data_IF_059606683994
#
_entry.id   IF_059606683994
#
_cell.length_a   1.000
_cell.length_b   1.000
_cell.length_c   1.000
_cell.angle_alpha   90.00
_cell.angle_beta   90.00
_cell.angle_gamma   90.00
#
_symmetry.space_group_name_H-M   'P 1'
#
loop_
_entity.id
_entity.type
_entity.pdbx_description
1 polymer ?
#
# COMPACT_ATOMS: atom_id res chain seq x y z
N UNK A 1 -11.29 24.62 -2.21
CA UNK A 1 -10.13 25.02 -1.71
C UNK A 1 -10.44 24.94 0.31
N UNK A 2 -10.97 24.99 0.63
CA UNK A 2 -11.66 25.25 2.79
C UNK A 2 -11.35 23.97 3.16
N UNK A 3 -11.34 22.62 2.28
CA UNK A 3 -11.06 21.73 2.65
C UNK A 3 -9.89 21.12 2.76
N UNK A 4 -8.88 20.94 1.55
CA UNK A 4 -7.62 20.82 1.50
C UNK A 4 -6.73 21.97 2.41
N UNK A 5 -7.04 22.96 2.11
CA UNK A 5 -6.21 24.12 3.14
C UNK A 5 -6.60 23.56 4.69
N UNK A 6 -7.38 22.64 5.29
CA UNK A 6 -7.46 22.47 6.54
C UNK A 6 -6.21 20.99 6.45
N UNK A 7 -6.29 20.54 5.35
CA UNK A 7 -5.65 19.34 5.44
C UNK A 7 -3.69 19.80 5.61
N UNK A 8 -3.41 21.03 4.90
CA UNK A 8 -2.09 21.57 4.72
C UNK A 8 -1.97 21.67 6.27
N UNK A 9 -2.81 22.37 6.50
CA UNK A 9 -2.56 23.19 7.93
C UNK A 9 -2.46 21.77 9.22
N UNK A 10 -2.99 20.50 9.25
CA UNK A 10 -2.93 19.79 10.02
C UNK A 10 -1.18 19.01 9.62
N UNK A 11 -0.78 19.01 8.07
CA UNK A 11 -0.01 18.04 8.10
C UNK A 11 1.38 19.36 8.52
N UNK A 12 1.02 20.01 8.24
CA UNK A 12 2.41 21.15 8.59
C UNK A 12 2.38 21.30 10.17
N UNK A 13 1.59 21.01 11.25
CA UNK A 13 1.51 21.04 12.58
C UNK A 13 2.16 19.59 12.91
N UNK A 14 2.07 18.84 12.40
CA UNK A 14 3.12 17.63 12.72
C UNK A 14 4.20 17.71 11.90
N UNK A 15 4.65 17.83 10.69
CA UNK A 15 6.02 18.29 9.92
C UNK A 15 7.37 18.00 10.57
N UNK A 16 7.45 19.05 12.13
CA UNK A 16 8.84 18.80 12.88
C UNK A 16 8.81 17.37 13.48
N UNK A 17 7.81 16.28 13.07
CA UNK A 17 7.44 15.18 13.72
C UNK A 17 7.68 14.14 13.05
N UNK A 18 8.30 14.36 11.32
CA UNK A 18 8.20 13.57 10.48
C UNK A 18 9.44 13.57 10.04
N UNK A 19 10.70 12.10 10.23
CA UNK A 19 11.81 11.72 10.04
C UNK A 19 11.85 12.13 8.68
N UNK A 20 11.21 11.65 7.61
CA UNK A 20 11.32 11.64 6.11
C UNK A 20 10.05 11.22 5.37
N UNK A 21 10.08 11.69 3.86
CA UNK A 21 8.93 11.31 3.36
C UNK A 21 9.36 10.24 2.43
N UNK A 22 8.87 9.14 2.26
CA UNK A 22 9.53 7.94 1.80
C UNK A 22 8.44 7.18 1.35
N UNK A 23 8.16 6.25 0.13
CA UNK A 23 7.26 5.37 -0.33
C UNK A 23 8.00 4.07 -0.47
N UNK A 24 9.44 3.60 0.52
CA UNK A 24 9.34 2.07 0.22
C UNK A 24 11.09 2.39 1.50
N UNK A 25 11.91 3.21 1.73
CA UNK A 25 12.76 2.52 2.44
C UNK A 25 12.31 2.59 4.11
N UNK A 26 10.78 2.98 4.19
CA UNK A 26 10.43 2.42 5.31
C UNK A 26 9.86 0.84 5.93
N UNK A 27 9.95 0.16 4.71
CA UNK A 27 10.42 -1.42 4.93
C UNK A 27 11.44 -1.93 5.84
N UNK A 28 12.60 -1.37 5.38
CA UNK A 28 13.60 -2.21 6.23
C UNK A 28 14.39 -0.97 7.46
N UNK A 29 13.64 -0.15 7.17
CA UNK A 29 13.67 1.11 8.09
C UNK A 29 13.11 0.24 10.01
N UNK A 30 11.46 0.49 9.75
CA UNK A 30 10.68 -0.84 10.18
C UNK A 30 10.96 -2.27 10.65
N UNK A 31 11.78 -2.75 9.72
CA UNK A 31 12.05 -4.15 10.22
C UNK A 31 13.57 -4.34 11.07
N UNK A 32 14.57 -3.37 10.79
CA UNK A 32 15.50 -3.13 11.53
C UNK A 32 15.57 -2.40 12.77
N UNK A 33 14.02 -1.62 13.06
CA UNK A 33 13.95 -0.70 14.00
C UNK A 33 14.35 0.93 14.46
N UNK A 34 14.56 1.24 12.89
CA UNK A 34 15.44 2.49 12.87
C UNK A 34 14.20 3.00 12.77
N UNK A 35 13.09 3.28 12.27
CA UNK A 35 11.71 3.75 13.00
C UNK A 35 10.44 3.08 13.64
N UNK A 36 9.85 3.54 14.18
CA UNK A 36 8.72 2.82 14.66
C UNK A 36 7.20 3.57 14.90
N UNK A 37 7.08 3.96 13.92
CA UNK A 37 6.06 4.21 12.97
C UNK A 37 5.82 4.76 11.42
N UNK A 38 5.19 3.96 10.82
CA UNK A 38 5.79 4.16 9.34
C UNK A 38 4.00 4.59 8.69
N UNK A 39 3.22 5.40 7.85
CA UNK A 39 2.19 5.35 7.03
C UNK A 39 2.58 5.16 6.13
N UNK A 40 2.28 3.69 5.91
CA UNK A 40 2.80 2.39 4.99
C UNK A 40 1.42 1.72 4.19
N UNK A 41 1.69 1.19 3.00
CA UNK A 41 0.73 0.13 2.47
C UNK A 41 1.02 -0.87 3.42
N UNK A 42 -0.17 -2.12 2.81
CA UNK A 42 -0.71 -3.11 4.10
C UNK A 42 0.54 -4.49 3.53
N UNK A 43 0.77 -5.07 2.48
CA UNK A 43 1.82 -5.63 2.57
C UNK A 43 3.65 -5.34 2.60
N UNK A 44 3.68 -3.88 2.57
CA UNK A 44 5.05 -3.62 2.54
C UNK A 44 5.22 -3.72 4.02
N UNK A 45 4.03 -3.37 5.52
CA UNK A 45 4.34 -3.62 6.43
C UNK A 45 4.52 -5.05 6.79
N UNK A 46 3.03 -5.73 6.37
CA UNK A 46 4.00 -7.34 6.63
C UNK A 46 5.10 -8.11 6.23
N UNK A 47 5.46 -7.32 4.91
CA UNK A 47 6.62 -7.74 4.60
C UNK A 47 8.24 -7.48 5.57
N UNK A 48 7.86 -6.11 5.86
CA UNK A 48 8.73 -5.54 7.08
C UNK A 48 8.56 -6.53 8.58
N UNK A 49 7.66 -6.95 8.87
CA UNK A 49 7.25 -7.72 9.74
C UNK A 49 7.89 -9.16 9.96
N UNK A 50 7.97 -9.96 8.71
CA UNK A 50 8.62 -10.90 8.08
C UNK A 50 9.53 -10.98 8.14
N UNK A 51 10.27 -10.00 7.46
CA UNK A 51 11.95 -9.74 7.61
C UNK A 51 12.28 -9.50 9.06
N UNK A 52 11.76 -8.67 9.89
CA UNK A 52 12.46 -8.37 11.60
C UNK A 52 12.12 -9.97 11.89
N UNK A 53 11.34 -10.69 11.80
CA UNK A 53 10.90 -11.99 12.28
C UNK A 53 12.34 -13.14 11.74
N UNK A 54 12.22 -13.28 10.42
CA UNK A 54 13.57 -14.03 10.34
C UNK A 54 14.87 -13.38 10.56
N UNK A 55 15.05 -11.92 10.99
CA UNK A 55 16.24 -11.86 11.30
C UNK A 55 16.57 -11.90 12.81
N UNK A 56 15.32 -12.42 13.39
CA UNK A 56 15.41 -12.93 14.77
C UNK A 56 16.35 -11.60 16.32
N UNK A 57 16.29 -10.79 15.54
CA UNK A 57 16.75 -9.22 16.76
C UNK A 57 15.84 -8.74 17.44
N UNK A 58 14.26 -9.53 17.41
CA UNK A 58 13.12 -9.04 18.60
C UNK A 58 12.60 -7.95 18.31
N UNK A 59 12.37 -7.05 16.90
CA UNK A 59 11.65 -6.33 16.33
C UNK A 59 10.63 -6.86 15.97
N UNK A 60 9.44 -6.10 16.82
CA UNK A 60 7.72 -6.62 16.38
C UNK A 60 7.18 -5.75 15.80
N UNK A 61 6.89 -6.30 13.97
CA UNK A 61 6.29 -5.02 13.34
C UNK A 61 4.57 -5.33 12.91
N UNK A 62 3.62 -4.92 13.43
CA UNK A 62 2.44 -4.39 12.97
C UNK A 62 1.75 -3.84 12.08
N UNK A 63 0.31 -4.08 11.45
CA UNK A 63 -0.08 -3.45 10.55
C UNK A 63 -1.69 -3.11 11.10
N UNK A 64 -2.11 -1.98 11.05
CA UNK A 64 -3.21 -1.83 11.67
C UNK A 64 -4.50 -0.61 10.42
N UNK A 65 -5.34 -1.09 10.23
CA UNK A 65 -6.25 -0.36 9.89
C UNK A 65 -7.02 0.10 10.39
N UNK A 66 -6.53 1.87 10.81
CA UNK A 66 -7.46 2.99 11.51
C UNK A 66 -9.05 2.70 11.56
N UNK A 67 -9.29 2.92 13.11
CA UNK A 67 -10.52 2.33 13.20
C UNK A 67 -12.08 3.52 12.32
N UNK A 68 -11.36 4.66 12.00
CA UNK A 68 -11.73 6.13 11.42
C UNK A 68 -12.06 5.49 9.71
N UNK A 69 -11.56 4.21 9.49
CA UNK A 69 -11.03 3.99 8.01
C UNK A 69 -10.14 4.78 7.38
N UNK A 70 -9.72 3.71 5.88
CA UNK A 70 -8.17 3.88 5.38
C UNK A 70 -8.96 4.04 3.84
N UNK A 71 -7.65 4.54 2.87
CA UNK A 71 -7.29 4.57 1.82
C UNK A 71 -7.07 2.98 1.28
N UNK A 72 -8.99 2.14 0.26
CA UNK A 72 -8.28 0.92 -0.50
C UNK A 72 -8.07 1.74 -1.80
N UNK A 73 -6.98 0.61 -2.24
CA UNK A 73 -6.58 0.69 -3.72
C UNK A 73 -6.11 -0.32 -4.14
N UNK A 74 -5.90 -0.19 -5.82
CA UNK A 74 -5.93 -1.18 -6.67
C UNK A 74 -4.87 -1.05 -7.71
N UNK A 75 -4.20 -2.28 -7.90
CA UNK A 75 -2.83 -2.37 -8.64
C UNK A 75 -3.23 -2.85 -9.72
N UNK A 76 -3.32 -2.29 -10.92
CA UNK A 76 -3.53 -2.56 -12.39
C UNK A 76 -2.48 -3.10 -13.47
N UNK A 77 -2.23 -4.16 -14.03
CA UNK A 77 -2.01 -4.13 -15.09
C UNK A 77 -2.50 -3.51 -16.71
N UNK A 78 -1.62 -3.08 -17.11
CA UNK A 78 -1.97 -2.24 -18.25
C UNK A 78 -0.66 -2.41 -19.59
N UNK A 79 -1.34 -2.26 -20.88
CA UNK A 79 -0.39 -2.62 -21.95
C UNK A 79 -0.62 -0.99 -22.37
N UNK A 80 0.66 -0.27 -22.65
CA UNK A 80 0.87 0.94 -23.52
C UNK A 80 0.50 0.77 -24.57
N UNK A 81 0.14 1.77 -25.26
CA UNK A 81 -0.81 1.88 -26.81
C UNK A 81 0.49 1.68 -27.65
N UNK A 82 1.75 2.03 -27.05
CA UNK A 82 3.12 2.06 -27.91
C UNK A 82 4.08 1.07 -27.38
N UNK A 83 3.74 -0.18 -27.14
CA UNK A 83 4.06 -1.21 -26.51
C UNK A 83 4.95 -2.06 -27.52
N UNK A 84 6.21 -2.51 -27.80
CA UNK A 84 6.82 -2.88 -28.97
C UNK A 84 6.61 -4.43 -29.04
N UNK A 85 6.31 -5.10 -27.91
CA UNK A 85 6.12 -6.76 -27.43
C UNK A 85 4.40 -6.94 -26.47
N UNK A 86 3.38 -6.60 -27.46
CA UNK A 86 2.44 -6.67 -26.94
C UNK A 86 1.98 -8.17 -27.16
N UNK A 87 2.00 -8.91 -27.95
CA UNK A 87 2.00 -10.60 -27.28
C UNK A 87 2.46 -11.11 -26.15
N UNK A 88 3.69 -10.80 -25.99
CA UNK A 88 4.09 -11.10 -25.11
C UNK A 88 3.75 -10.50 -23.91
N UNK A 89 3.31 -9.08 -23.78
CA UNK A 89 2.32 -8.16 -22.69
C UNK A 89 1.47 -9.77 -22.33
N UNK A 90 0.76 -9.78 -23.52
CA UNK A 90 -1.09 -10.75 -23.06
C UNK A 90 0.11 -12.30 -22.71
N UNK A 91 0.78 -12.77 -22.55
CA UNK A 91 1.40 -14.08 -22.16
C UNK A 91 1.67 -13.98 -20.81
N UNK A 92 2.30 -12.56 -20.46
CA UNK A 92 2.34 -12.36 -19.65
C UNK A 92 1.59 -12.50 -17.79
N UNK A 93 0.33 -11.74 -18.66
CA UNK A 93 -1.57 -11.37 -18.20
C UNK A 93 -1.80 -12.67 -17.85
N UNK A 94 -1.81 -13.44 -18.92
CA UNK A 94 -1.79 -14.66 -19.17
C UNK A 94 -1.23 -15.51 -18.05
N UNK A 95 -0.10 -15.54 -18.23
CA UNK A 95 0.78 -16.27 -16.89
C UNK A 95 0.46 -15.86 -15.34
N UNK A 96 0.41 -14.53 -14.79
CA UNK A 96 -0.40 -14.28 -13.72
C UNK A 96 -1.50 -14.72 -13.75
N UNK A 97 -2.77 -14.77 -14.53
CA UNK A 97 -4.06 -15.02 -14.13
C UNK A 97 -3.74 -16.35 -13.64
N UNK A 98 -3.16 -17.54 -13.65
CA UNK A 98 -2.99 -18.78 -13.41
C UNK A 98 -3.06 -18.49 -11.70
N UNK A 99 -4.06 -19.29 -11.13
CA UNK A 99 -4.24 -19.31 -9.54
C UNK A 99 -2.60 -20.33 -9.03
N UNK A 100 -2.16 -20.78 -9.24
CA UNK A 100 -0.55 -21.12 -8.56
C UNK A 100 0.21 -20.29 -9.05
N UNK A 101 0.26 -19.42 -9.77
CA UNK A 101 1.01 -18.01 -9.97
C UNK A 101 0.35 -17.29 -9.24
N UNK A 102 -0.43 -17.19 -9.21
CA UNK A 102 -1.80 -15.77 -8.38
C UNK A 102 -1.46 -16.15 -6.40
N UNK A 103 -1.26 -17.22 -6.50
CA UNK A 103 -1.57 -18.04 -5.17
C UNK A 103 0.14 -17.66 -4.48
N UNK A 104 0.93 -18.07 -5.00
CA UNK A 104 2.58 -18.05 -5.34
C UNK A 104 3.19 -16.52 -4.95
N UNK A 105 2.20 -15.46 -5.67
CA UNK A 105 2.75 -14.01 -5.45
C UNK A 105 1.82 -13.78 -3.85
N UNK A 106 0.71 -13.88 -3.72
CA UNK A 106 0.04 -13.37 -2.36
C UNK A 106 0.93 -13.85 -0.95
N UNK A 107 1.28 -15.43 -1.19
CA UNK A 107 2.07 -15.74 -0.10
C UNK A 107 3.48 -15.33 0.18
N UNK A 108 4.14 -14.71 -1.15
CA UNK A 108 4.94 -14.25 -1.05
C UNK A 108 4.44 -12.66 -0.23
N UNK A 109 3.73 -11.75 -1.16
CA UNK A 109 3.79 -10.81 -1.05
C UNK A 109 3.22 -9.62 0.01
N UNK A 110 2.30 -11.15 0.74
CA UNK A 110 1.35 -10.04 1.47
C UNK A 110 0.29 -9.40 1.11
N UNK A 111 -0.56 -9.49 -0.23
CA UNK A 111 -1.11 -8.97 -0.83
C UNK A 111 -2.54 -9.72 -1.44
N UNK A 112 -3.86 -9.36 -1.10
CA UNK A 112 -5.25 -9.63 -1.76
C UNK A 112 -5.22 -9.51 -3.07
N UNK A 113 -5.43 -10.16 -3.93
CA UNK A 113 -5.81 -10.51 -5.28
C UNK A 113 -7.18 -10.64 -5.90
N UNK A 114 -7.46 -10.12 -6.45
CA UNK A 114 -9.32 -10.04 -7.28
C UNK A 114 -9.26 -11.44 -8.12
N UNK A 115 -8.05 -12.40 -7.67
CA UNK A 115 -8.27 -13.77 -8.47
C UNK A 115 -8.66 -15.00 -7.02
N UNK A 116 -9.92 -14.98 -7.37
CA UNK A 116 -10.56 -16.38 -6.16
C UNK A 116 -10.66 -16.92 -6.45
N UNK A 117 -9.91 -17.63 -7.91
CA UNK A 117 -9.48 -18.87 -8.41
C UNK A 117 -8.36 -19.49 -7.36
N UNK A 118 -7.75 -18.12 -7.35
CA UNK A 118 -6.27 -18.35 -6.63
C UNK A 118 -6.54 -18.75 -5.00
N UNK A 119 -7.28 -18.01 -4.18
CA UNK A 119 -7.74 -18.37 -2.72
C UNK A 119 -7.35 -19.96 -2.24
N UNK A 120 -8.15 -20.71 -2.99
CA UNK A 120 -7.73 -22.11 -2.30
C UNK A 120 -6.30 -22.95 -2.17
N UNK A 121 -5.18 -21.85 -2.49
CA UNK A 121 -3.78 -22.59 -2.98
C UNK A 121 -3.16 -21.49 -1.77
N UNK A 122 -3.79 -20.09 -1.27
CA UNK A 122 -3.32 -19.29 -0.38
C UNK A 122 -3.46 -19.49 1.23
N UNK A 123 -2.13 -19.96 1.56
CA UNK A 123 -1.62 -19.91 2.89
C UNK A 123 -3.17 -19.03 4.13
N UNK A 124 -3.16 -19.99 4.75
CA UNK A 124 -4.67 -19.48 5.83
C UNK A 124 -3.71 -18.44 6.68
N UNK A 125 -2.89 -18.32 7.18
CA UNK A 125 -2.59 -17.04 7.48
C UNK A 125 -2.38 -15.86 6.81
N UNK A 126 -2.92 -16.25 5.40
CA UNK A 126 -3.01 -15.10 4.55
C UNK A 126 -4.22 -14.65 4.53
N UNK A 127 -5.21 -15.55 4.10
CA UNK A 127 -6.63 -15.24 4.12
C UNK A 127 -7.21 -15.02 5.54
N UNK A 128 -6.57 -15.46 6.50
CA UNK A 128 -7.49 -15.22 8.05
C UNK A 128 -7.01 -13.81 8.60
N UNK A 129 -5.87 -12.93 7.81
CA UNK A 129 -5.44 -12.12 8.50
C UNK A 129 -6.41 -10.82 7.90
N UNK A 130 -6.65 -10.17 8.99
CA UNK A 130 -7.49 -9.10 8.65
C UNK A 130 -7.08 -7.52 7.96
N UNK A 131 -6.06 -7.48 7.91
CA UNK A 131 -5.67 -6.44 7.49
C UNK A 131 -4.97 -6.59 6.14
N UNK A 132 -4.61 -8.39 5.58
CA UNK A 132 -5.32 -8.36 4.40
C UNK A 132 -6.22 -8.85 3.60
N UNK A 133 -7.39 -9.69 4.15
CA UNK A 133 -8.69 -9.73 3.77
C UNK A 133 -9.43 -8.93 5.09
N UNK A 134 -10.12 -7.85 5.11
CA UNK A 134 -10.49 -6.96 5.95
C UNK A 134 -12.11 -7.83 6.24
N UNK A 135 -12.53 -7.75 7.12
CA UNK A 135 -13.82 -7.68 7.66
C UNK A 135 -14.96 -7.11 6.70
N UNK A 136 -16.18 -7.20 6.60
CA UNK A 136 -17.15 -6.41 5.84
C UNK A 136 -17.33 -4.96 6.73
N UNK A 137 -17.38 -5.53 8.25
CA UNK A 137 -17.52 -4.14 9.19
C UNK A 137 -16.14 -3.31 8.46
N UNK A 138 -15.11 -3.43 8.51
CA UNK A 138 -14.07 -2.78 8.06
C UNK A 138 -14.06 -1.92 6.90
N UNK A 139 -14.14 -3.02 5.96
CA UNK A 139 -14.44 -2.72 4.79
C UNK A 139 -15.51 -1.43 4.03
N UNK A 140 -16.28 -1.63 4.92
CA UNK A 140 -17.26 -0.40 5.02
C UNK A 140 -16.67 0.88 5.43
N UNK A 141 -15.99 1.20 5.81
CA UNK A 141 -15.15 2.11 6.51
C UNK A 141 -14.06 2.84 5.68
N UNK A 142 -14.07 2.18 4.24
CA UNK A 142 -12.91 2.07 3.42
C UNK A 142 -13.26 2.76 2.82
N UNK A 143 -12.21 4.14 1.74
CA UNK A 143 -12.74 4.41 0.42
C UNK A 143 -11.42 4.64 -0.47
N UNK A 144 -11.96 5.08 -1.77
CA UNK A 144 -11.20 4.81 -2.79
C UNK A 144 -10.57 6.25 -3.25
N UNK A 145 -9.93 5.82 -4.05
CA UNK A 145 -8.98 7.48 -4.75
C UNK A 145 -10.23 8.04 -5.51
N UNK A 146 -10.08 9.11 -6.43
CA UNK A 146 -11.64 9.63 -6.63
C UNK A 146 -10.15 10.19 -7.90
N UNK A 147 -10.43 10.65 -9.07
CA UNK A 147 -9.82 11.12 -10.18
C UNK A 147 -10.45 12.23 -9.95
N UNK A 148 -9.04 13.27 -9.51
CA UNK A 148 -9.39 14.65 -9.12
C UNK A 148 -9.17 15.36 -10.71
N UNK A 149 -10.34 16.76 -10.42
CA UNK A 149 -9.79 17.49 -11.13
C UNK A 149 -8.76 18.24 -11.82
N UNK A 150 -8.20 19.04 -12.75
CA UNK A 150 -6.44 19.07 -13.04
C UNK A 150 -6.09 20.58 -12.00
N UNK A 151 -7.27 21.03 -11.65
CA UNK A 151 -6.98 22.23 -10.65
C UNK A 151 -7.03 21.77 -9.26
N UNK A 152 -7.66 20.32 -8.90
CA UNK A 152 -7.23 20.13 -7.83
C UNK A 152 -6.37 19.69 -7.46
N UNK A 153 -5.92 18.67 -8.68
CA UNK A 153 -4.55 17.80 -8.79
C UNK A 153 -3.19 18.88 -8.44
N UNK A 154 -3.56 20.15 -9.30
CA UNK A 154 -2.02 20.96 -8.41
C UNK A 154 -2.30 21.29 -7.61
N UNK A 155 -3.55 21.45 -6.98
CA UNK A 155 -3.29 22.42 -5.38
C UNK A 155 -2.81 21.37 -4.45
N UNK A 156 -3.27 19.56 -4.79
CA UNK A 156 -2.60 18.63 -4.21
C UNK A 156 -0.69 18.75 -4.18
N UNK A 157 -0.67 18.78 -5.42
CA UNK A 157 1.28 18.86 -5.79
C UNK A 157 2.13 20.01 -4.92
N UNK A 158 1.16 21.19 -5.19
CA UNK A 158 2.09 22.33 -4.13
C UNK A 158 1.89 22.30 -2.73
N UNK A 159 0.81 22.24 -2.63
CA UNK A 159 0.60 21.66 -0.66
C UNK A 159 1.56 20.89 -0.82
N UNK A 160 1.61 19.79 -1.11
CA UNK A 160 2.85 18.52 -0.78
C UNK A 160 4.43 19.09 -1.15
N UNK A 161 4.44 19.91 -2.17
CA UNK A 161 5.74 20.37 -2.64
C UNK A 161 6.15 21.12 -1.19
N UNK A 162 4.78 21.82 -0.39
CA UNK A 162 5.19 22.99 0.38
C UNK A 162 5.73 22.05 1.84
N UNK A 163 5.18 21.39 1.94
CA UNK A 163 4.94 19.97 3.06
C UNK A 163 6.38 19.47 3.44
N UNK A 164 7.17 19.38 2.17
CA UNK A 164 7.87 18.33 1.64
C UNK A 164 8.91 18.76 2.54
N UNK A 165 9.57 20.23 1.28
CA UNK A 165 10.29 20.97 1.56
C UNK A 165 10.13 22.60 1.95
N UNK A 166 9.18 22.86 3.31
CA UNK A 166 9.33 23.84 4.04
C UNK A 166 9.01 25.29 3.36
N UNK A 167 9.05 25.09 2.23
CA UNK A 167 8.83 26.68 1.66
C UNK A 167 7.60 26.88 0.53
#
# INVERSE_FOLDING_TARGET
EAVIGKAEALLAAIKPHITYFHSSQYINDLANGDICLAVGWSGDIFQAADRADEAGQGVEVAYVIPKEGAAMWFDMLAIPKDARHVDNAYKFLDYLMRPEVMAGIQNYVAYASANSAALPQVDEEILTNPGIYPSDETKAKLFTFAVLPPEVDRLYTRMWTRLKTGQ
#
